data_IF_788331866569
#
_entry.id   IF_788331866569
#
_cell.length_a   1.000
_cell.length_b   1.000
_cell.length_c   1.000
_cell.angle_alpha   90.00
_cell.angle_beta   90.00
_cell.angle_gamma   90.00
#
_symmetry.space_group_name_H-M   'P 1'
#
loop_
_entity.id
_entity.type
_entity.pdbx_description
1 polymer ?
#
# COMPACT_ATOMS: atom_id res chain seq x y z
N UNK A 1 9.72 -5.13 -18.62
CA UNK A 1 9.41 -4.18 -17.54
C UNK A 1 9.43 -4.55 -15.62
N UNK A 2 10.20 -4.21 -14.87
CA UNK A 2 10.53 -4.80 -13.72
C UNK A 2 9.43 -4.11 -12.72
N UNK A 3 8.47 -5.48 -12.50
CA UNK A 3 7.37 -4.74 -11.47
C UNK A 3 7.75 -4.31 -10.01
N UNK A 4 9.29 -3.69 -9.66
CA UNK A 4 9.40 -3.89 -8.18
C UNK A 4 10.56 -2.81 -8.04
N UNK A 5 10.65 -2.15 -8.64
CA UNK A 5 11.06 -0.48 -8.28
C UNK A 5 10.44 0.18 -7.01
N UNK A 6 8.85 -0.17 -6.73
CA UNK A 6 8.64 0.74 -5.50
C UNK A 6 8.86 -0.04 -4.69
N UNK A 7 9.21 -1.84 -4.51
CA UNK A 7 9.90 -2.40 -3.26
C UNK A 7 10.89 -1.32 -2.73
N UNK A 8 11.96 -1.53 -3.85
CA UNK A 8 13.37 -0.97 -3.75
C UNK A 8 13.56 0.68 -3.01
N UNK A 9 12.36 1.03 -2.62
CA UNK A 9 12.27 2.39 -1.75
C UNK A 9 12.15 2.11 -0.36
N UNK A 10 11.40 1.01 -0.07
CA UNK A 10 11.28 0.31 1.35
C UNK A 10 12.53 -0.49 1.96
N UNK A 11 13.16 -1.04 1.37
CA UNK A 11 14.16 -2.12 1.40
C UNK A 11 15.39 -1.15 1.27
N UNK A 12 16.63 -1.27 2.27
CA UNK A 12 17.62 -0.91 2.61
C UNK A 12 18.55 -0.79 1.22
N UNK A 13 19.43 -0.10 0.80
CA UNK A 13 20.10 -0.51 -0.45
C UNK A 13 20.98 -1.55 -0.62
N UNK A 14 21.08 -2.50 0.59
CA UNK A 14 21.69 -3.65 -0.21
C UNK A 14 20.80 -4.83 0.51
N UNK A 15 19.23 -4.34 1.20
CA UNK A 15 18.82 -5.99 1.28
C UNK A 15 18.01 -6.55 0.50
N UNK A 16 17.80 -7.81 0.49
CA UNK A 16 17.10 -8.77 -0.43
C UNK A 16 15.27 -8.44 -0.37
N UNK A 17 14.37 -8.46 -0.86
CA UNK A 17 13.15 -7.98 -1.11
C UNK A 17 12.59 -9.27 -0.21
N UNK A 18 13.07 -10.73 -0.15
CA UNK A 18 12.41 -11.48 0.50
C UNK A 18 13.02 -10.73 2.27
N UNK A 19 14.25 -10.40 2.82
CA UNK A 19 14.99 -9.91 3.72
C UNK A 19 13.43 -8.75 4.13
N UNK A 20 13.58 -8.04 3.19
CA UNK A 20 12.49 -6.58 3.37
C UNK A 20 11.00 -7.15 4.24
N UNK A 21 10.48 -7.87 3.00
CA UNK A 21 9.20 -8.64 3.46
C UNK A 21 9.63 -9.33 4.67
N UNK A 22 9.68 -10.43 5.21
CA UNK A 22 10.15 -10.88 6.15
C UNK A 22 10.39 -9.81 7.28
N UNK A 23 11.26 -8.84 7.67
CA UNK A 23 11.15 -7.62 8.39
C UNK A 23 9.59 -7.16 8.47
N UNK A 24 9.20 -6.70 7.44
CA UNK A 24 8.50 -5.97 7.37
C UNK A 24 7.12 -6.32 7.97
N UNK A 25 7.12 -7.81 7.76
CA UNK A 25 5.83 -8.74 8.45
C UNK A 25 6.00 -8.98 9.80
N UNK A 26 7.11 -8.97 10.31
CA UNK A 26 7.22 -8.93 11.93
C UNK A 26 7.18 -7.39 12.28
N UNK A 27 7.08 -6.12 11.55
CA UNK A 27 6.89 -5.28 11.88
C UNK A 27 5.62 -5.18 12.22
N UNK A 28 4.63 -5.29 11.52
CA UNK A 28 3.11 -5.61 11.54
C UNK A 28 2.74 -5.86 12.20
N UNK A 29 3.19 -7.92 12.58
CA UNK A 29 2.92 -8.18 13.53
C UNK A 29 3.19 -8.15 15.40
N UNK A 30 4.10 -7.31 15.31
CA UNK A 30 4.62 -6.47 16.82
C UNK A 30 3.39 -5.17 16.97
N UNK A 31 3.07 -4.13 16.05
CA UNK A 31 2.73 -3.19 15.72
C UNK A 31 0.88 -3.12 15.89
N UNK A 32 0.48 -4.24 15.33
CA UNK A 32 -1.18 -4.20 15.11
C UNK A 32 -1.48 -5.69 15.81
N UNK A 33 -2.54 -5.40 16.15
CA UNK A 33 -3.34 -6.99 16.42
C UNK A 33 -4.58 -7.59 15.25
N UNK A 34 -4.46 -8.84 14.93
CA UNK A 34 -4.84 -9.19 13.50
C UNK A 34 -5.55 -10.70 14.53
N UNK A 35 -6.84 -10.38 14.00
CA UNK A 35 -7.79 -9.73 12.72
C UNK A 35 -8.44 -8.85 13.08
N UNK A 36 -8.00 -7.49 12.24
CA UNK A 36 -8.46 -6.44 13.26
C UNK A 36 -8.86 -5.57 12.05
N UNK A 37 -8.96 -3.86 12.07
CA UNK A 37 -9.04 -2.90 11.03
C UNK A 37 -8.16 -2.72 11.27
N UNK A 38 -7.34 -2.71 9.70
CA UNK A 38 -5.96 -1.37 9.07
C UNK A 38 -6.31 -0.83 8.16
N UNK A 39 -5.69 0.42 8.72
CA UNK A 39 -5.17 1.44 7.68
C UNK A 39 -4.42 1.80 6.98
N UNK A 40 -4.50 1.67 5.54
CA UNK A 40 -3.80 1.90 4.60
C UNK A 40 -3.58 2.88 3.82
N UNK A 41 -2.58 4.10 3.93
CA UNK A 41 -2.43 5.06 3.17
C UNK A 41 -1.51 5.17 1.97
N UNK A 42 -2.22 5.73 0.98
CA UNK A 42 -1.54 5.85 -0.35
C UNK A 42 -0.90 7.48 -0.79
N UNK A 43 -0.34 7.80 -1.87
CA UNK A 43 -0.26 9.11 -2.02
C UNK A 43 0.22 8.44 -3.40
N UNK A 44 -0.81 8.98 -4.75
CA UNK A 44 -0.66 8.73 -5.73
C UNK A 44 -0.29 9.95 -6.88
N UNK A 45 -0.17 9.97 -8.02
CA UNK A 45 -0.69 11.16 -8.74
C UNK A 45 -1.47 11.11 -9.18
N UNK A 46 -2.75 12.71 -9.06
CA UNK A 46 -3.55 12.65 -9.37
C UNK A 46 -3.91 12.71 -11.00
N UNK A 47 -3.71 11.43 -11.11
CA UNK A 47 -4.39 10.47 -12.63
C UNK A 47 -5.54 10.02 -12.44
N UNK A 48 -7.17 9.89 -12.87
CA UNK A 48 -7.77 8.83 -12.83
C UNK A 48 -7.58 8.16 -13.25
N UNK A 49 -6.72 7.06 -13.90
CA UNK A 49 -6.04 5.42 -14.63
C UNK A 49 -5.62 4.85 -13.34
N UNK A 50 -4.63 6.10 -12.53
CA UNK A 50 -3.86 5.08 -11.08
C UNK A 50 -4.82 5.01 -9.81
N UNK A 51 -5.91 5.88 -9.81
CA UNK A 51 -6.66 6.56 -8.81
C UNK A 51 -7.85 5.14 -9.27
N UNK A 52 -7.99 5.00 -10.47
CA UNK A 52 -8.77 3.42 -10.20
C UNK A 52 -7.91 2.37 -10.13
N UNK A 53 -6.76 2.13 -11.02
CA UNK A 53 -5.98 0.73 -10.13
C UNK A 53 -5.84 0.54 -8.86
N UNK A 54 -5.75 1.83 -7.84
CA UNK A 54 -5.85 1.66 -6.53
C UNK A 54 -6.91 0.88 -6.13
N UNK A 55 -8.38 1.48 -6.43
CA UNK A 55 -9.47 1.41 -6.49
C UNK A 55 -9.95 -0.16 -6.78
N UNK A 56 -9.35 -0.90 -7.88
CA UNK A 56 -9.54 -2.05 -8.14
C UNK A 56 -8.67 -3.11 -7.27
N UNK A 57 -7.91 -3.00 -6.91
CA UNK A 57 -7.20 -3.80 -6.25
C UNK A 57 -7.85 -3.97 -4.60
N UNK A 58 -8.59 -3.14 -4.42
CA UNK A 58 -9.63 -3.17 -2.95
C UNK A 58 -10.92 -3.58 -2.98
N UNK A 59 -11.26 -3.92 -4.83
CA UNK A 59 -13.00 -4.08 -4.94
C UNK A 59 -13.72 -4.62 -4.15
N UNK A 60 -12.86 -5.83 -4.19
CA UNK A 60 -13.60 -6.84 -3.80
C UNK A 60 -13.53 -6.83 -1.90
N UNK A 61 -13.07 -5.97 -1.39
CA UNK A 61 -13.39 -5.63 -0.03
C UNK A 61 -14.35 -4.89 0.69
N UNK A 62 -15.18 -5.61 1.79
CA UNK A 62 -15.69 -4.01 2.43
C UNK A 62 -14.77 -2.75 2.72
N UNK A 63 -14.09 -2.54 1.80
CA UNK A 63 -13.27 -1.44 2.37
C UNK A 63 -13.94 0.23 2.31
N UNK A 64 -13.53 0.97 3.18
CA UNK A 64 -14.18 2.16 3.26
C UNK A 64 -12.57 3.31 2.57
N UNK A 65 -13.19 4.41 1.81
CA UNK A 65 -12.52 5.44 1.06
C UNK A 65 -12.34 6.30 1.62
N UNK A 66 -11.51 7.16 1.60
CA UNK A 66 -11.31 8.72 1.82
C UNK A 66 -10.20 9.41 0.85
N UNK A 67 -10.64 10.22 0.48
CA UNK A 67 -9.58 10.82 -0.75
C UNK A 67 -9.29 12.11 -0.71
N UNK A 68 -8.10 13.12 -0.35
CA UNK A 68 -7.79 14.41 -0.43
C UNK A 68 -6.51 14.73 -1.52
N UNK A 69 -7.70 15.36 -2.27
CA UNK A 69 -6.42 16.15 -3.29
C UNK A 69 -4.97 17.28 -2.27
N UNK A 70 -3.59 17.13 -2.83
CA UNK A 70 -2.84 17.79 -2.11
C UNK A 70 -3.03 19.26 -2.93
N UNK A 71 -2.32 20.17 -2.01
CA UNK A 71 -2.46 21.46 -2.24
C UNK A 71 -2.28 22.12 -3.61
N UNK A 72 -1.47 21.22 -4.38
CA UNK A 72 -1.00 21.67 -5.79
C UNK A 72 -1.95 20.31 -6.32
N UNK A 73 -2.99 19.91 -6.29
CA UNK A 73 -3.76 18.98 -7.61
C UNK A 73 -2.63 17.75 -7.60
N UNK A 74 -1.01 18.02 -7.80
CA UNK A 74 0.09 16.73 -8.34
C UNK A 74 -0.44 15.60 -7.73
N UNK A 75 -0.42 15.38 -6.33
CA UNK A 75 -1.08 14.00 -5.68
C UNK A 75 -2.60 14.19 -5.09
N UNK A 76 -3.24 12.35 -4.99
CA UNK A 76 -4.13 12.53 -4.18
C UNK A 76 -3.76 11.28 -3.01
N UNK A 77 -3.98 11.72 -2.05
CA UNK A 77 -4.05 11.47 -0.97
C UNK A 77 -5.20 10.21 -0.50
N UNK A 78 -4.90 8.54 -0.43
CA UNK A 78 -5.95 7.71 -0.43
C UNK A 78 -5.84 7.21 0.76
N UNK A 79 -6.98 7.37 2.11
CA UNK A 79 -6.52 6.16 3.18
C UNK A 79 -7.67 5.28 2.75
N UNK A 80 -7.20 3.90 2.75
CA UNK A 80 -8.33 2.70 3.17
C UNK A 80 -8.26 1.98 4.00
N UNK A 81 -9.82 1.94 4.52
CA UNK A 81 -9.67 1.14 6.22
C UNK A 81 -10.46 0.02 5.93
N UNK A 82 -9.97 -1.19 6.34
CA UNK A 82 -10.90 -2.48 6.14
C UNK A 82 -10.49 -3.11 7.12
N UNK A 83 -11.78 -4.44 7.28
CA UNK A 83 -10.71 -5.55 8.44
C UNK A 83 -9.90 -6.28 7.62
N UNK A 84 -8.99 -6.55 8.08
CA UNK A 84 -7.70 -8.26 7.67
C UNK A 84 -7.63 -8.71 8.88
N UNK A 85 -7.36 -10.24 8.57
CA UNK A 85 -7.12 -11.37 8.92
C UNK A 85 -6.19 -11.41 9.71
N UNK A 86 -4.47 -10.83 8.82
CA UNK A 86 -3.32 -11.05 9.24
C UNK A 86 -2.39 -10.36 8.92
N UNK A 87 -1.14 -10.07 9.03
CA UNK A 87 -0.53 -9.39 8.83
C UNK A 87 0.20 -9.78 7.03
N UNK A 88 0.01 -11.07 6.57
CA UNK A 88 0.98 -11.66 5.04
C UNK A 88 -0.27 -10.97 4.11
N UNK A 89 -1.90 -10.60 4.79
CA UNK A 89 -3.25 -9.80 3.57
C UNK A 89 -2.53 -8.54 3.86
N UNK A 90 -2.19 -7.78 4.68
CA UNK A 90 -1.42 -6.41 4.43
C UNK A 90 -0.22 -6.17 3.34
N UNK A 91 0.35 -7.31 3.75
CA UNK A 91 1.82 -7.16 2.66
C UNK A 91 1.35 -7.75 1.01
N UNK A 92 0.33 -8.48 1.05
CA UNK A 92 -0.22 -8.21 -0.09
C UNK A 92 -0.65 -7.41 -0.89
N UNK A 93 -1.61 -6.66 -0.20
CA UNK A 93 -2.04 -5.65 -0.74
C UNK A 93 -1.12 -4.28 -1.25
N UNK A 94 -0.37 -3.88 -0.29
CA UNK A 94 1.20 -3.14 -0.30
C UNK A 94 1.83 -3.72 -1.81
N UNK A 95 2.03 -5.04 -2.03
CA UNK A 95 2.96 -5.58 -2.90
C UNK A 95 1.97 -5.29 -4.39
N UNK A 96 0.58 -5.83 -4.55
CA UNK A 96 -0.36 -5.17 -5.28
C UNK A 96 -0.16 -3.63 -5.85
N UNK A 97 -0.32 -2.74 -4.70
CA UNK A 97 -0.38 -1.52 -5.05
C UNK A 97 1.38 -0.89 -5.58
N UNK A 98 2.21 -1.64 -5.14
CA UNK A 98 3.57 -1.26 -5.49
C UNK A 98 3.23 -1.31 -6.69
N UNK A 99 2.86 -2.05 -8.05
CA UNK A 99 2.52 -1.96 -9.07
C UNK A 99 2.17 -1.00 -9.57
N UNK A 100 1.56 0.27 -9.42
CA UNK A 100 0.97 1.14 -9.82
C UNK A 100 2.06 2.65 -9.85
N UNK A 101 2.50 2.91 -11.18
CA UNK A 101 3.52 3.81 -10.90
C UNK A 101 3.81 5.04 -10.46
N UNK A 102 4.84 5.83 -9.62
CA UNK A 102 4.56 7.14 -8.60
C UNK A 102 3.82 6.98 -7.50
N UNK A 103 3.18 6.15 -7.01
CA UNK A 103 2.61 5.36 -5.88
C UNK A 103 4.07 5.61 -4.58
N UNK A 104 3.05 6.01 -3.56
CA UNK A 104 4.09 6.29 -2.36
C UNK A 104 2.97 5.55 -0.87
N UNK A 105 3.31 4.59 -0.28
CA UNK A 105 2.81 3.62 0.83
C UNK A 105 3.55 4.48 1.75
N UNK A 106 2.37 4.40 2.18
CA UNK A 106 3.04 5.27 4.21
C UNK A 106 2.86 4.23 5.53
#
# INVERSE_FOLDING_TARGET
MNKNDNIKVFANNDESPEDFYARFKEQLDKAHIFPGNYMFKFIIPTESKKVAQLHKIFDHSEASFSMKESKSGKYTSITITMYVSDSISVMEYYKEASSIDGIIML
#
